data_IF_201540895200
#
_entry.id   IF_201540895200
#
_cell.length_a   1.000
_cell.length_b   1.000
_cell.length_c   1.000
_cell.angle_alpha   90.00
_cell.angle_beta   90.00
_cell.angle_gamma   90.00
#
_symmetry.space_group_name_H-M   'P 1'
#
loop_
_entity.id
_entity.type
_entity.pdbx_description
1 polymer ?
#
# COMPACT_ATOMS: atom_id res chain seq x y z
N UNK A 1 -0.23 32.11 -3.52
CA UNK A 1 -0.35 30.18 -2.95
C UNK A 1 0.70 29.98 -4.36
N UNK A 2 1.94 29.42 -4.14
CA UNK A 2 2.45 28.81 -5.05
C UNK A 2 1.46 27.34 -5.62
N UNK A 3 1.69 27.21 -6.54
CA UNK A 3 1.04 26.16 -7.90
C UNK A 3 1.64 24.78 -7.14
N UNK A 4 1.49 23.56 -6.93
CA UNK A 4 1.91 22.68 -6.71
C UNK A 4 2.59 22.11 -8.25
N UNK A 5 3.05 21.71 -8.02
CA UNK A 5 4.37 21.33 -9.28
C UNK A 5 3.37 20.18 -9.85
N UNK A 6 3.03 20.24 -11.30
CA UNK A 6 2.46 19.12 -11.76
C UNK A 6 3.21 17.74 -11.79
N UNK A 7 4.81 18.12 -12.28
CA UNK A 7 5.36 16.92 -12.03
C UNK A 7 6.84 16.82 -11.25
N UNK A 8 7.41 15.56 -10.73
CA UNK A 8 8.44 15.66 -10.05
C UNK A 8 9.61 14.17 -10.74
N UNK A 9 10.61 14.80 -10.81
CA UNK A 9 12.13 13.63 -11.07
C UNK A 9 11.69 12.71 -9.97
N UNK A 10 11.94 11.75 -10.01
CA UNK A 10 11.92 10.88 -8.63
C UNK A 10 12.83 9.40 -9.42
N UNK A 11 13.77 8.71 -8.50
CA UNK A 11 14.73 7.89 -8.52
C UNK A 11 14.24 6.62 -8.11
N UNK A 12 13.37 5.64 -9.33
CA UNK A 12 13.01 3.99 -8.54
C UNK A 12 14.00 3.42 -9.09
N UNK A 13 14.06 2.31 -8.42
CA UNK A 13 14.57 1.10 -7.95
C UNK A 13 13.32 0.36 -8.56
N UNK A 14 13.95 -0.54 -10.03
CA UNK A 14 13.68 -1.40 -10.59
C UNK A 14 14.55 -2.85 -10.32
N UNK A 15 13.98 -4.01 -10.71
CA UNK A 15 14.53 -4.99 -10.43
C UNK A 15 15.21 -6.13 -11.72
N UNK A 16 16.69 -5.88 -11.57
CA UNK A 16 17.50 -6.50 -12.57
C UNK A 16 17.82 -7.85 -12.10
N UNK A 17 17.54 -8.81 -12.86
CA UNK A 17 17.96 -10.29 -12.71
C UNK A 17 19.51 -10.50 -12.08
N UNK A 18 20.10 -11.54 -11.85
CA UNK A 18 21.18 -11.99 -11.23
C UNK A 18 21.92 -12.19 -12.57
N UNK A 19 23.31 -11.73 -12.45
CA UNK A 19 24.23 -11.75 -14.14
C UNK A 19 24.53 -13.07 -13.86
N UNK A 20 24.50 -13.83 -13.12
CA UNK A 20 25.13 -15.05 -13.18
C UNK A 20 24.13 -16.31 -13.12
N UNK A 21 22.52 -15.66 -13.63
CA UNK A 21 21.18 -16.47 -14.19
C UNK A 21 21.04 -17.37 -13.23
N UNK A 22 20.94 -17.29 -11.94
CA UNK A 22 20.53 -17.37 -10.66
C UNK A 22 18.69 -17.06 -10.53
N UNK A 23 18.47 -17.92 -9.46
CA UNK A 23 16.91 -17.89 -9.16
C UNK A 23 17.14 -16.39 -8.27
N UNK A 24 16.18 -15.51 -8.65
CA UNK A 24 16.46 -13.81 -7.86
C UNK A 24 15.61 -14.19 -6.17
N UNK A 25 16.39 -13.76 -5.32
CA UNK A 25 15.72 -14.09 -3.93
C UNK A 25 15.86 -12.67 -3.04
N UNK A 26 15.12 -12.47 -2.03
CA UNK A 26 15.07 -11.86 -1.44
C UNK A 26 15.27 -12.55 -0.14
N UNK A 27 15.79 -12.40 1.72
CA UNK A 27 15.48 -12.94 2.58
C UNK A 27 14.72 -11.36 3.17
N UNK A 28 13.56 -12.18 3.78
CA UNK A 28 12.54 -11.10 4.68
C UNK A 28 13.11 -10.64 5.93
N UNK A 29 14.07 -11.45 6.64
CA UNK A 29 15.00 -11.04 7.58
C UNK A 29 16.52 -9.97 7.04
N UNK A 30 16.81 -9.39 7.72
CA UNK A 30 18.05 -9.00 7.71
C UNK A 30 18.92 -9.94 8.15
N UNK A 31 20.29 -10.29 7.53
CA UNK A 31 21.41 -10.88 8.38
C UNK A 31 21.76 -10.38 10.00
N UNK A 32 21.73 -10.99 10.91
CA UNK A 32 21.58 -11.01 11.94
C UNK A 32 22.85 -10.72 12.89
N UNK A 33 24.14 -11.14 11.73
CA UNK A 33 25.14 -10.07 11.80
C UNK A 33 25.96 -9.38 11.21
N UNK A 34 25.35 -8.83 10.09
CA UNK A 34 26.19 -7.91 9.19
C UNK A 34 24.93 -6.58 8.90
N UNK A 35 23.40 -7.29 9.76
CA UNK A 35 22.17 -5.77 9.80
C UNK A 35 21.89 -5.78 8.44
N UNK A 36 22.46 -6.34 7.37
CA UNK A 36 22.08 -5.93 5.64
C UNK A 36 21.14 -7.25 5.29
N UNK A 37 20.06 -6.54 4.20
CA UNK A 37 19.04 -7.53 3.70
C UNK A 37 19.95 -8.24 2.67
N UNK A 38 20.00 -9.96 2.99
CA UNK A 38 20.36 -10.48 1.91
C UNK A 38 19.75 -10.84 0.27
N UNK A 39 20.16 -10.47 -0.74
CA UNK A 39 19.38 -10.34 -1.57
C UNK A 39 20.77 -10.72 -2.78
N UNK A 40 20.40 -11.42 -3.75
CA UNK A 40 21.50 -11.69 -5.22
C UNK A 40 20.93 -11.03 -6.32
N UNK A 41 19.87 -10.23 -6.31
CA UNK A 41 19.94 -9.44 -7.46
C UNK A 41 20.20 -7.80 -7.12
N UNK A 42 19.97 -7.07 -8.12
CA UNK A 42 20.91 -5.56 -8.12
C UNK A 42 19.78 -4.90 -8.64
N UNK A 43 19.23 -3.55 -7.54
CA UNK A 43 18.42 -3.11 -8.14
C UNK A 43 18.74 -1.88 -9.42
N UNK A 44 18.31 -1.54 -10.36
CA UNK A 44 18.91 -0.74 -11.32
C UNK A 44 17.89 0.68 -11.32
N UNK A 45 18.14 1.68 -10.96
CA UNK A 45 17.98 3.09 -10.66
C UNK A 45 17.69 3.71 -12.14
N UNK A 46 16.24 4.06 -12.07
CA UNK A 46 15.47 4.74 -13.30
C UNK A 46 14.97 5.91 -12.97
N UNK A 47 15.26 7.54 -13.64
CA UNK A 47 14.64 8.67 -13.53
C UNK A 47 13.16 8.60 -13.82
N UNK A 48 12.09 8.76 -13.50
CA UNK A 48 11.20 8.89 -13.95
C UNK A 48 10.24 10.28 -13.45
N UNK A 49 9.78 10.34 -14.61
CA UNK A 49 8.38 11.50 -14.20
C UNK A 49 7.33 11.22 -13.26
N UNK A 50 7.22 11.53 -12.54
CA UNK A 50 5.65 11.11 -11.81
C UNK A 50 4.91 12.67 -11.88
N UNK A 51 3.57 12.16 -11.90
CA UNK A 51 2.72 13.54 -12.24
C UNK A 51 1.49 13.39 -10.67
N UNK A 52 1.02 14.79 -10.81
CA UNK A 52 0.20 14.89 -9.66
C UNK A 52 -1.10 14.83 -10.09
N UNK A 53 -1.85 13.52 -9.52
CA UNK A 53 -3.23 13.24 -10.16
C UNK A 53 -4.36 14.22 -9.35
N UNK A 54 -3.61 14.92 -8.73
CA UNK A 54 -4.93 15.75 -7.90
C UNK A 54 -5.83 16.50 -8.79
N UNK A 55 -7.37 16.34 -9.06
CA UNK A 55 -7.80 17.10 -10.20
C UNK A 55 -8.29 16.38 -11.36
N UNK A 56 -7.75 15.18 -11.36
CA UNK A 56 -7.56 14.45 -12.42
C UNK A 56 -7.66 13.19 -12.25
N UNK A 57 -8.81 12.37 -10.72
CA UNK A 57 -8.32 11.57 -10.56
C UNK A 57 -9.58 10.23 -11.34
N UNK A 58 -10.40 11.18 -12.03
CA UNK A 58 -11.31 10.23 -13.16
C UNK A 58 -10.30 9.90 -14.55
N UNK A 59 -9.70 10.30 -14.21
CA UNK A 59 -8.60 9.73 -15.75
C UNK A 59 -7.92 8.48 -15.11
N UNK A 60 -8.21 7.70 -14.32
CA UNK A 60 -6.98 6.25 -13.96
C UNK A 60 -8.14 5.62 -13.54
N UNK A 61 -8.09 4.31 -14.47
CA UNK A 61 -8.83 3.52 -14.20
C UNK A 61 -7.32 1.78 -14.19
N UNK A 62 -8.67 0.71 -13.30
CA UNK A 62 -7.97 -0.38 -13.05
C UNK A 62 -7.12 -0.88 -14.20
N UNK A 63 -7.46 -0.79 -15.22
CA UNK A 63 -7.34 -1.69 -16.81
C UNK A 63 -6.26 -0.38 -17.35
N UNK A 64 -6.28 0.76 -17.27
CA UNK A 64 -5.15 1.36 -17.86
C UNK A 64 -4.05 1.67 -16.75
N UNK A 65 -4.57 2.00 -15.85
CA UNK A 65 -2.92 2.46 -14.28
C UNK A 65 -2.48 1.25 -13.43
N UNK A 66 -3.77 0.16 -13.39
CA UNK A 66 -3.31 -0.40 -12.53
C UNK A 66 -3.90 -0.28 -11.07
N UNK A 67 -4.46 0.75 -10.71
CA UNK A 67 -5.21 1.34 -9.69
C UNK A 67 -6.47 2.22 -10.13
N UNK A 68 -7.00 2.39 -9.08
CA UNK A 68 -8.51 3.23 -9.28
C UNK A 68 -8.59 4.09 -8.01
N UNK A 69 -9.21 5.59 -8.34
CA UNK A 69 -9.48 6.18 -7.40
C UNK A 69 -11.11 6.49 -7.21
N UNK A 70 -11.64 5.79 -6.33
CA UNK A 70 -13.06 5.96 -5.95
C UNK A 70 -13.27 6.69 -4.37
N UNK A 71 -14.37 7.59 -4.25
CA UNK A 71 -14.87 7.93 -3.29
C UNK A 71 -16.11 7.60 -2.67
N UNK A 72 -16.15 7.12 -1.50
CA UNK A 72 -17.34 6.59 -0.41
C UNK A 72 -17.10 6.49 0.83
N UNK A 73 -18.36 7.25 1.33
CA UNK A 73 -18.36 7.27 2.85
C UNK A 73 -18.38 5.53 3.37
N UNK A 74 -17.75 5.87 4.76
CA UNK A 74 -17.59 4.61 5.17
C UNK A 74 -18.25 4.91 6.64
N UNK A 75 -19.54 4.02 6.83
CA UNK A 75 -20.43 3.88 8.36
C UNK A 75 -19.31 3.59 9.51
N UNK A 76 -18.22 3.12 9.60
CA UNK A 76 -17.08 2.36 10.21
C UNK A 76 -16.33 4.03 10.19
N UNK A 77 -15.96 3.98 11.74
CA UNK A 77 -15.50 5.66 11.80
C UNK A 77 -14.52 5.34 13.39
N UNK A 78 -14.77 4.19 14.04
CA UNK A 78 -13.79 4.19 15.14
C UNK A 78 -12.23 3.44 15.00
N UNK A 79 -12.43 2.51 14.28
CA UNK A 79 -10.96 1.50 13.60
C UNK A 79 -10.15 1.44 14.96
N UNK A 80 -10.89 1.28 16.08
CA UNK A 80 -10.61 1.14 17.46
C UNK A 80 -10.50 -0.59 17.54
N UNK A 81 -11.30 -1.44 17.01
CA UNK A 81 -11.54 -3.17 17.09
C UNK A 81 -11.80 -3.63 15.96
N UNK A 82 -10.75 -4.93 16.33
CA UNK A 82 -10.53 -5.94 15.01
C UNK A 82 -12.01 -6.80 14.88
N UNK A 83 -12.71 -6.59 15.67
CA UNK A 83 -14.56 -7.45 15.44
C UNK A 83 -15.20 -6.36 14.92
N UNK A 84 -15.10 -5.19 15.16
CA UNK A 84 -15.87 -4.26 14.80
C UNK A 84 -15.65 -4.02 13.22
N UNK A 85 -14.22 -3.80 12.60
CA UNK A 85 -13.34 -3.67 11.71
C UNK A 85 -14.79 -4.96 10.58
N UNK A 86 -14.34 -5.80 11.05
CA UNK A 86 -14.08 -7.20 10.17
C UNK A 86 -16.16 -7.46 10.46
N UNK A 87 -16.59 -7.03 11.53
CA UNK A 87 -18.02 -6.50 11.32
C UNK A 87 -18.75 -5.69 10.64
N UNK A 88 -18.12 -4.80 10.37
CA UNK A 88 -19.12 -3.59 9.67
C UNK A 88 -18.19 -2.81 9.10
N UNK A 89 -17.01 -2.77 8.96
CA UNK A 89 -15.56 -2.46 7.62
C UNK A 89 -15.31 -3.39 6.48
N UNK A 90 -15.37 -4.38 6.72
CA UNK A 90 -15.47 -5.38 5.60
C UNK A 90 -16.16 -5.73 4.67
N UNK A 91 -17.81 -6.14 5.07
CA UNK A 91 -18.88 -5.71 3.92
C UNK A 91 -18.87 -4.72 3.53
N UNK A 92 -19.10 -4.03 3.88
CA UNK A 92 -18.86 -1.99 3.21
C UNK A 92 -17.78 -2.50 2.41
N UNK A 93 -16.68 -2.50 2.95
CA UNK A 93 -15.50 -2.52 1.75
C UNK A 93 -15.67 -3.39 0.70
N UNK A 94 -15.95 -4.89 0.80
CA UNK A 94 -16.22 -5.55 -0.28
C UNK A 94 -17.13 -5.07 -1.10
N UNK A 95 -18.41 -5.37 -0.74
CA UNK A 95 -19.56 -4.39 -1.59
C UNK A 95 -19.48 -3.16 -2.22
N UNK A 96 -18.33 -2.10 -2.04
CA UNK A 96 -18.17 -1.06 -2.87
C UNK A 96 -16.93 -1.56 -3.84
N UNK A 97 -15.76 -2.74 -3.24
CA UNK A 97 -14.71 -3.33 -4.19
C UNK A 97 -15.62 -3.86 -5.31
N UNK A 98 -16.93 -4.57 -5.43
CA UNK A 98 -17.19 -5.48 -6.05
C UNK A 98 -18.23 -4.37 -6.98
N UNK A 99 -18.86 -3.07 -6.63
CA UNK A 99 -19.78 -2.64 -7.07
C UNK A 99 -18.20 -1.40 -8.63
N UNK A 100 -17.27 -1.38 -7.75
CA UNK A 100 -16.44 -0.04 -8.71
C UNK A 100 -15.47 -1.62 -10.07
N UNK A 101 -15.65 -2.13 -9.52
CA UNK A 101 -14.50 -3.74 -10.22
C UNK A 101 -15.72 -4.41 -10.86
N UNK A 102 -16.59 -4.36 -10.87
CA UNK A 102 -17.54 -5.93 -10.93
C UNK A 102 -16.91 -7.04 -10.54
N UNK A 103 -16.02 -7.35 -9.43
CA UNK A 103 -15.36 -8.45 -9.32
C UNK A 103 -16.49 -9.34 -8.61
N UNK A 104 -16.45 -10.44 -8.97
CA UNK A 104 -17.92 -11.41 -8.36
C UNK A 104 -17.06 -12.07 -7.22
N UNK A 105 -16.26 -12.16 -6.68
CA UNK A 105 -15.49 -12.27 -5.22
C UNK A 105 -14.51 -11.32 -4.97
N UNK A 106 -14.51 -10.58 -3.91
CA UNK A 106 -13.84 -10.12 -2.48
C UNK A 106 -13.73 -10.72 -1.45
N UNK A 107 -12.07 -10.47 -0.94
CA UNK A 107 -11.30 -11.46 -0.03
C UNK A 107 -10.60 -10.46 0.86
N UNK A 108 -10.95 -10.13 1.66
CA UNK A 108 -10.12 -9.12 2.69
C UNK A 108 -8.79 -10.46 3.07
N UNK A 109 -7.32 -9.73 2.77
CA UNK A 109 -6.32 -10.92 3.55
C UNK A 109 -5.80 -10.05 4.83
N UNK A 110 -5.74 -9.16 5.01
CA UNK A 110 -5.64 -8.32 6.06
C UNK A 110 -5.59 -7.31 6.01
N UNK A 111 -5.81 -6.84 7.61
CA UNK A 111 -5.47 -5.30 7.76
C UNK A 111 -4.45 -4.86 9.22
N UNK A 112 -3.91 -3.79 8.80
CA UNK A 112 -3.19 -3.65 9.96
C UNK A 112 -3.73 -2.00 10.25
N UNK A 113 -4.04 -2.16 11.81
CA UNK A 113 -4.64 -0.79 12.60
C UNK A 113 -3.54 0.35 12.99
N UNK A 114 -3.58 1.71 12.20
CA UNK A 114 -2.50 2.51 12.25
C UNK A 114 -2.72 3.14 13.15
N UNK A 115 -2.40 2.65 14.36
CA UNK A 115 -2.53 4.06 15.25
C UNK A 115 -1.88 5.16 15.54
N UNK A 116 -2.07 6.57 15.43
CA UNK A 116 -1.80 7.86 15.40
C UNK A 116 -0.84 8.21 16.87
N UNK A 117 -0.78 7.32 17.37
CA UNK A 117 0.13 7.03 18.75
C UNK A 117 0.29 5.74 19.34
N UNK A 118 1.64 4.83 19.35
CA UNK A 118 2.01 3.82 19.16
C UNK A 118 2.71 3.34 20.87
N UNK A 119 2.31 4.51 21.22
CA UNK A 119 2.72 4.40 23.13
C UNK A 119 1.54 4.56 23.55
N UNK A 120 0.18 4.74 23.29
CA UNK A 120 -0.92 4.59 24.22
C UNK A 120 -1.32 2.89 24.33
N UNK A 121 -1.16 1.97 23.94
CA UNK A 121 -1.24 0.64 24.54
C UNK A 121 -1.02 0.53 25.53
N UNK A 122 0.36 0.76 25.93
CA UNK A 122 1.28 0.21 26.96
C UNK A 122 0.34 0.67 28.14
N UNK A 123 -0.20 1.54 28.40
CA UNK A 123 -0.75 2.29 29.43
C UNK A 123 -1.62 1.44 29.63
N UNK A 124 -2.26 0.96 29.53
CA UNK A 124 -3.87 0.57 29.67
C UNK A 124 -3.72 -1.17 30.45
N UNK A 125 -2.40 -1.96 29.96
CA UNK A 125 -2.06 -2.81 30.81
C UNK A 125 -1.18 -3.04 31.74
N UNK A 126 -1.74 -1.95 32.83
CA UNK A 126 -0.93 -1.72 33.86
C UNK A 126 -2.09 -1.06 35.10
N UNK A 127 -3.25 -1.27 34.81
CA UNK A 127 -4.46 -1.42 35.77
C UNK A 127 -4.90 -2.22 35.93
#
# INVERSE_FOLDING_TARGET
MSAEPQFVDAHLLYFSPPKDGSKPYTHVNNDPVTGERRINWVPEEHIVQIENLRGKEDSVTLDTAGYHYGRSPSAHKAFTSDDDIKAEYYPESIELLKKITGASRVVPFDHSECQRNPLSSIRDEQR
#
